data_IF_145427812098
#
_entry.id   IF_145427812098
#
_cell.length_a   1.000
_cell.length_b   1.000
_cell.length_c   1.000
_cell.angle_alpha   90.00
_cell.angle_beta   90.00
_cell.angle_gamma   90.00
#
_symmetry.space_group_name_H-M   'P 1'
#
loop_
_entity.id
_entity.type
_entity.pdbx_description
1 polymer ?
#
# COMPACT_ATOMS: atom_id res chain seq x y z
N UNK A 1 -11.08 26.38 -6.80
CA UNK A 1 -9.72 25.35 -5.98
C UNK A 1 -10.56 24.08 -7.12
N UNK A 2 -9.89 23.13 -7.17
CA UNK A 2 -9.65 21.90 -7.90
C UNK A 2 -9.12 20.86 -6.90
N UNK A 3 -10.49 20.20 -6.91
CA UNK A 3 -10.27 18.84 -6.01
C UNK A 3 -10.30 17.74 -6.90
N UNK A 4 -8.89 16.96 -6.25
CA UNK A 4 -8.60 15.70 -7.09
C UNK A 4 -9.74 14.63 -6.52
N UNK A 5 -10.33 14.47 -7.57
CA UNK A 5 -12.07 13.24 -7.39
C UNK A 5 -11.02 11.45 -6.87
N UNK A 6 -9.87 11.91 -7.07
CA UNK A 6 -9.74 9.84 -6.76
C UNK A 6 -9.46 10.47 -5.11
N UNK A 7 -9.20 11.59 -4.09
CA UNK A 7 -9.24 11.27 -3.04
C UNK A 7 -10.24 10.74 -2.50
N UNK A 8 -11.54 10.84 -2.98
CA UNK A 8 -12.63 10.17 -2.61
C UNK A 8 -12.73 9.01 -2.24
N UNK A 9 -13.26 8.33 -1.36
CA UNK A 9 -13.17 6.81 -0.81
C UNK A 9 -13.65 5.97 -1.88
N UNK A 10 -15.13 6.37 -2.79
CA UNK A 10 -15.70 5.53 -3.70
C UNK A 10 -14.45 5.36 -4.85
N UNK A 11 -13.53 5.87 -4.95
CA UNK A 11 -12.82 5.89 -6.40
C UNK A 11 -11.78 4.94 -5.88
N UNK A 12 -11.84 4.16 -7.14
CA UNK A 12 -11.23 2.80 -6.57
C UNK A 12 -9.98 3.05 -7.47
N UNK A 13 -9.77 4.49 -8.26
CA UNK A 13 -8.35 4.43 -8.73
C UNK A 13 -7.91 5.59 -8.02
N UNK A 14 -6.91 5.78 -8.15
CA UNK A 14 -5.44 7.33 -7.47
C UNK A 14 -4.97 7.46 -8.49
N UNK A 15 -4.77 8.87 -8.20
CA UNK A 15 -4.13 9.58 -9.37
C UNK A 15 -2.25 9.38 -8.62
N UNK A 16 -1.72 10.20 -9.61
CA UNK A 16 -0.04 10.10 -8.90
C UNK A 16 -0.10 10.48 -7.63
N UNK A 17 -0.77 12.34 -7.55
CA UNK A 17 -1.44 13.21 -6.01
C UNK A 17 -1.71 11.96 -4.90
N UNK A 18 -2.68 11.17 -5.11
CA UNK A 18 -3.10 10.19 -4.10
C UNK A 18 -2.03 9.07 -4.01
N UNK A 19 -0.91 8.56 -4.76
CA UNK A 19 -0.47 7.86 -4.65
C UNK A 19 0.70 8.34 -3.77
N UNK A 20 1.18 9.14 -4.20
CA UNK A 20 2.03 10.13 -3.33
C UNK A 20 1.56 10.21 -2.00
N UNK A 21 0.43 10.89 -1.68
CA UNK A 21 0.15 11.23 -0.45
C UNK A 21 -0.19 10.10 0.62
N UNK A 22 -0.51 8.64 -0.21
CA UNK A 22 -0.65 7.36 0.39
C UNK A 22 0.46 6.67 0.59
N UNK A 23 1.87 7.35 0.09
CA UNK A 23 3.14 6.86 0.65
C UNK A 23 3.69 7.70 1.65
N UNK A 24 3.39 9.14 1.50
CA UNK A 24 3.79 10.03 2.38
C UNK A 24 4.83 10.50 2.22
N UNK A 25 4.83 11.17 1.09
CA UNK A 25 6.02 11.56 0.35
C UNK A 25 5.06 12.65 -0.92
N UNK A 26 6.10 13.79 -1.33
CA UNK A 26 5.51 14.61 -2.48
C UNK A 26 5.73 13.46 -3.63
N UNK A 27 4.77 14.28 -4.66
CA UNK A 27 4.34 13.92 -5.83
C UNK A 27 6.13 13.95 -6.71
N UNK A 28 6.66 14.71 -6.67
CA UNK A 28 7.93 14.84 -7.95
C UNK A 28 9.17 14.11 -7.18
N UNK A 29 8.58 13.23 -5.82
CA UNK A 29 9.61 11.95 -5.33
C UNK A 29 8.99 10.95 -5.48
N UNK A 30 7.89 11.09 -5.70
CA UNK A 30 6.80 9.82 -6.83
C UNK A 30 7.35 9.53 -7.94
N UNK A 31 7.19 10.61 -8.85
CA UNK A 31 7.88 10.72 -10.17
C UNK A 31 9.55 10.06 -9.89
N UNK A 32 10.20 10.39 -9.48
CA UNK A 32 11.41 10.07 -9.51
C UNK A 32 11.99 8.88 -8.97
N UNK A 33 11.01 8.18 -8.25
CA UNK A 33 11.07 7.00 -7.27
C UNK A 33 10.66 5.79 -8.19
N UNK A 34 9.11 6.14 -9.09
CA UNK A 34 8.50 5.56 -9.58
C UNK A 34 9.09 4.14 -10.09
N UNK A 35 10.06 4.34 -11.06
CA UNK A 35 10.35 3.01 -11.32
C UNK A 35 11.14 2.26 -10.39
N UNK A 36 12.09 2.75 -9.87
CA UNK A 36 12.38 1.85 -8.62
C UNK A 36 11.28 1.24 -7.56
N UNK A 37 10.22 2.24 -7.49
CA UNK A 37 9.05 1.28 -6.95
C UNK A 37 8.46 -0.07 -7.65
N UNK A 38 8.14 0.36 -8.90
CA UNK A 38 7.69 -0.54 -9.57
C UNK A 38 8.34 -1.86 -9.82
N UNK A 39 9.46 -1.55 -9.60
CA UNK A 39 10.57 -2.93 -9.53
C UNK A 39 10.56 -3.27 -8.18
N UNK A 40 10.09 -3.21 -7.45
CA UNK A 40 9.66 -3.56 -6.12
C UNK A 40 8.32 -4.22 -5.72
N UNK A 41 7.69 -4.02 -6.85
CA UNK A 41 6.19 -4.56 -6.89
C UNK A 41 5.26 -3.66 -6.78
N UNK A 42 5.69 -2.10 -6.79
CA UNK A 42 4.52 -1.12 -7.06
C UNK A 42 3.60 -1.00 -8.10
N UNK A 43 2.40 -0.82 -8.09
CA UNK A 43 1.44 -1.25 -9.45
C UNK A 43 1.74 -0.09 -9.94
N UNK A 44 1.58 -0.25 -11.49
CA UNK A 44 1.82 0.42 -12.80
C UNK A 44 0.27 1.49 -12.64
N UNK A 45 0.32 2.43 -13.91
CA UNK A 45 -0.41 2.99 -14.10
C UNK A 45 -1.23 1.95 -14.70
N UNK A 46 -2.64 1.94 -14.82
CA UNK A 46 -3.60 1.37 -15.64
C UNK A 46 -3.58 2.26 -16.92
N UNK A 47 -2.81 1.51 -18.01
CA UNK A 47 -3.14 2.50 -19.39
C UNK A 47 -4.82 2.39 -19.93
N UNK A 48 -5.59 1.84 -19.38
CA UNK A 48 -6.56 2.18 -19.71
C UNK A 48 -7.58 3.28 -19.42
N UNK A 49 -7.24 3.72 -18.19
CA UNK A 49 -7.83 4.39 -16.95
C UNK A 49 -6.88 5.50 -16.53
N UNK A 50 -5.68 5.38 -16.81
CA UNK A 50 -4.30 6.56 -16.89
C UNK A 50 -4.50 6.37 -15.02
N UNK A 51 -4.92 6.20 -14.44
CA UNK A 51 -4.67 6.01 -12.58
C UNK A 51 -4.25 5.00 -12.31
N UNK A 52 -3.56 4.69 -10.88
CA UNK A 52 -3.32 3.60 -10.73
C UNK A 52 -4.16 3.07 -9.57
N UNK A 53 -4.34 1.61 -9.42
CA UNK A 53 -5.86 1.08 -9.01
C UNK A 53 -5.19 1.08 -7.58
N UNK A 54 -6.04 1.85 -6.78
CA UNK A 54 -6.14 1.86 -4.78
C UNK A 54 -5.48 0.50 -3.97
N UNK A 55 -6.49 -0.81 -4.56
CA UNK A 55 -6.14 -1.48 -3.97
C UNK A 55 -4.70 -2.48 -4.20
N UNK A 56 -4.19 -1.96 -5.46
CA UNK A 56 -2.85 -2.95 -5.56
C UNK A 56 -1.52 -1.92 -4.84
N UNK A 57 -2.13 -0.43 -4.72
CA UNK A 57 -0.85 -0.19 -3.99
C UNK A 57 -1.25 -0.61 -2.13
N UNK A 58 -2.32 -0.47 -1.64
CA UNK A 58 -2.66 -1.20 0.04
C UNK A 58 -2.21 -2.41 -0.25
N UNK A 59 -2.00 -3.20 -1.53
CA UNK A 59 -1.69 -4.55 -1.72
C UNK A 59 -0.06 -4.36 -1.21
N UNK A 60 0.73 -3.33 -1.78
CA UNK A 60 1.94 -3.17 -1.93
C UNK A 60 2.28 -3.16 -0.43
N UNK A 61 1.60 -2.33 -0.09
CA UNK A 61 2.10 -1.35 1.22
C UNK A 61 1.75 -2.57 2.44
N UNK A 62 0.88 -3.38 2.17
CA UNK A 62 0.53 -4.60 3.37
C UNK A 62 2.17 -5.44 2.72
N UNK A 63 2.49 -5.65 1.86
CA UNK A 63 3.81 -6.41 1.95
C UNK A 63 4.42 -6.10 2.69
N UNK A 64 5.14 -4.80 2.83
CA UNK A 64 5.76 -3.92 3.32
C UNK A 64 5.95 -3.88 4.89
N UNK A 65 5.16 -4.56 5.50
CA UNK A 65 4.66 -4.50 6.48
C UNK A 65 5.89 -5.01 7.61
N UNK A 66 6.60 -4.53 8.51
CA UNK A 66 7.22 -4.91 9.44
C UNK A 66 6.81 -5.80 10.67
N UNK A 67 5.93 -5.98 10.36
CA UNK A 67 5.00 -6.59 11.81
C UNK A 67 3.40 -7.04 11.23
N UNK A 68 3.44 -8.82 11.16
CA UNK A 68 2.55 -9.68 10.76
C UNK A 68 0.95 -8.82 11.35
N UNK A 69 0.38 -9.30 10.63
CA UNK A 69 -1.05 -8.51 10.79
C UNK A 69 -1.54 -9.84 11.40
N UNK A 70 -2.34 -9.60 12.75
CA UNK A 70 -2.77 -10.40 13.40
C UNK A 70 -4.31 -11.22 12.67
N UNK A 71 -4.25 -12.60 12.69
CA UNK A 71 -4.97 -13.48 11.58
C UNK A 71 -6.00 -13.86 12.79
N UNK A 72 -7.07 -13.47 12.80
CA UNK A 72 -8.29 -13.62 13.79
C UNK A 72 -8.52 -15.20 13.83
N UNK A 73 -8.05 -16.14 12.69
CA UNK A 73 -8.16 -17.34 12.25
C UNK A 73 -6.80 -18.31 12.79
N UNK A 74 -5.97 -17.27 13.13
CA UNK A 74 -5.00 -17.98 13.64
C UNK A 74 -4.13 -18.33 15.00
N UNK A 75 -5.15 -17.07 15.84
CA UNK A 75 -5.31 -16.73 17.14
C UNK A 75 -5.45 -17.66 18.25
N UNK A 76 -6.38 -18.68 17.73
CA UNK A 76 -6.50 -19.54 18.65
C UNK A 76 -5.40 -20.79 18.34
N UNK A 77 -4.39 -20.59 17.75
CA UNK A 77 -3.88 -21.62 17.12
C UNK A 77 -2.84 -22.03 17.71
N UNK A 78 -2.03 -20.68 18.45
CA UNK A 78 -0.95 -20.58 18.66
C UNK A 78 -0.59 -20.06 19.80
N UNK A 79 0.02 -19.91 20.42
CA UNK A 79 0.32 -19.89 20.93
C UNK A 79 0.80 -19.85 21.40
N UNK A 80 1.37 -19.93 21.18
CA UNK A 80 2.33 -19.74 21.34
C UNK A 80 2.82 -19.93 21.38
N UNK A 81 3.44 -20.20 20.98
CA UNK A 81 4.26 -19.73 20.86
C UNK A 81 4.65 -18.95 21.23
N UNK A 82 5.13 -19.11 21.16
CA UNK A 82 5.54 -18.30 20.90
C UNK A 82 5.70 -17.76 21.15
N UNK A 83 6.05 -17.88 21.33
CA UNK A 83 5.80 -16.85 21.00
C UNK A 83 6.62 -16.48 20.25
N UNK A 84 6.88 -16.83 20.65
CA UNK A 84 7.39 -16.37 20.10
C UNK A 84 7.74 -15.27 19.81
N UNK A 85 7.65 -15.73 19.87
CA UNK A 85 8.07 -15.21 19.20
C UNK A 85 7.91 -14.10 19.32
N UNK A 86 8.60 -14.12 19.63
CA UNK A 86 8.04 -13.22 19.24
C UNK A 86 8.99 -12.58 20.09
N UNK A 87 8.63 -13.06 20.06
CA UNK A 87 8.85 -12.32 20.23
C UNK A 87 9.29 -11.93 20.80
N UNK A 88 9.08 -12.52 20.87
CA UNK A 88 9.15 -12.31 20.93
C UNK A 88 9.05 -11.75 21.30
N UNK A 89 9.82 -11.85 21.54
CA UNK A 89 9.17 -11.16 21.97
C UNK A 89 8.68 -11.14 21.20
#
# INVERSE_FOLDING_TARGET
MKIDPTFSADAAYGSLKWCASRLGRSVDWLREARGRLEREGFPEVDPLVGLTLKADVDAFLAKRRRVADPDPAAHHSRETKSGVRYHEL
#
